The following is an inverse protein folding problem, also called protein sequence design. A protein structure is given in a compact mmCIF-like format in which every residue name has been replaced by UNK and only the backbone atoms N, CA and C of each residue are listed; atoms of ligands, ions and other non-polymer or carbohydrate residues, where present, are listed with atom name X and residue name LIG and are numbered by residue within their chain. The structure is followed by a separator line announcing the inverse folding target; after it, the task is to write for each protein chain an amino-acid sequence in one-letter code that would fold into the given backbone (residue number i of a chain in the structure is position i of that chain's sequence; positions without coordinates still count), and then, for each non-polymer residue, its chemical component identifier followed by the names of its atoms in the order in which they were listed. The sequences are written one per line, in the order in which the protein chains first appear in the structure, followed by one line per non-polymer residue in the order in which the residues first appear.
data_IF_831580411637
#
_entry.id   IF_831580411637
#
_cell.length_a   1.000
_cell.length_b   1.000
_cell.length_c   1.000
_cell.angle_alpha   90.00
_cell.angle_beta   90.00
_cell.angle_gamma   90.00
#
_symmetry.space_group_name_H-M   'P 1'
#
loop_
_entity.id
_entity.type
_entity.pdbx_description
1 polymer ?
#
# COMPACT_ATOMS: atom_id res chain seq x y z
N UNK A 1 3.08 8.85 3.48
CA UNK A 1 3.82 8.96 2.15
C UNK A 1 4.68 7.23 1.83
N UNK A 2 4.98 6.83 0.77
CA UNK A 2 5.42 5.56 0.67
C UNK A 2 6.90 5.45 0.21
N UNK A 3 7.54 6.42 1.66
CA UNK A 3 8.69 6.87 1.21
C UNK A 3 9.52 6.81 2.53
N UNK A 4 10.47 5.71 2.89
CA UNK A 4 11.34 5.88 4.09
C UNK A 4 12.30 6.82 3.71
N UNK A 5 12.75 7.12 2.86
CA UNK A 5 13.77 8.23 2.85
C UNK A 5 13.39 9.30 2.74
N UNK A 6 14.11 10.92 3.31
CA UNK A 6 13.94 11.97 3.52
C UNK A 6 13.16 12.47 2.16
N UNK A 7 12.55 13.72 2.55
CA UNK A 7 12.31 14.46 1.58
C UNK A 7 13.44 15.13 1.45
N UNK A 8 13.19 15.35 -0.15
CA UNK A 8 14.82 15.85 -1.14
C UNK A 8 14.53 17.73 -0.98
N UNK A 9 15.25 17.82 -0.77
CA UNK A 9 15.35 19.50 -1.10
C UNK A 9 15.27 19.49 -2.98
N UNK A 10 14.07 20.94 -3.10
CA UNK A 10 13.98 21.25 -4.65
C UNK A 10 15.46 22.06 -4.87
N UNK A 11 16.27 22.54 -4.22
CA UNK A 11 17.25 23.67 -4.48
C UNK A 11 18.46 22.78 -4.87
N UNK A 12 18.61 21.17 -5.15
CA UNK A 12 20.08 21.26 -5.95
C UNK A 12 19.90 20.59 -7.16
N UNK A 13 19.51 21.77 -7.85
CA UNK A 13 19.50 21.94 -9.48
C UNK A 13 20.26 20.68 -10.71
N UNK A 14 21.34 20.12 -9.74
CA UNK A 14 22.45 18.92 -10.65
C UNK A 14 22.21 18.08 -10.22
N UNK A 15 21.56 16.76 -9.43
CA UNK A 15 20.74 16.11 -9.27
C UNK A 15 19.53 15.59 -9.15
N UNK A 16 18.60 14.96 -9.79
CA UNK A 16 17.20 14.71 -9.18
C UNK A 16 17.63 13.54 -8.13
N UNK A 17 16.82 13.79 -7.40
CA UNK A 17 16.85 12.55 -5.48
C UNK A 17 16.37 11.70 -6.36
N UNK A 18 16.72 10.44 -5.99
CA UNK A 18 16.46 9.02 -6.22
C UNK A 18 15.03 8.56 -5.14
N UNK A 19 14.99 9.52 -4.47
CA UNK A 19 14.06 8.94 -3.46
C UNK A 19 13.56 9.92 -2.80
N UNK A 20 12.40 10.13 -1.89
CA UNK A 20 11.90 10.97 -0.74
C UNK A 20 10.79 11.26 -1.13
N UNK A 21 10.19 11.40 -2.03
CA UNK A 21 8.62 11.81 -2.68
C UNK A 21 7.73 11.07 -2.50
N UNK A 22 7.81 9.29 -2.72
CA UNK A 22 7.14 8.57 -2.19
C UNK A 22 6.00 8.41 -3.25
N UNK A 23 6.16 8.79 -4.18
CA UNK A 23 5.02 8.48 -5.47
C UNK A 23 5.39 7.24 -6.04
N UNK A 24 6.65 6.89 -6.39
CA UNK A 24 7.29 5.65 -7.27
C UNK A 24 6.26 4.83 -7.38
N UNK A 25 6.15 4.02 -6.54
CA UNK A 25 5.48 2.19 -6.13
C UNK A 25 3.97 2.66 -6.51
N UNK A 26 3.09 3.69 -6.00
CA UNK A 26 2.40 3.73 -6.24
C UNK A 26 1.63 4.16 -7.86
N UNK A 27 2.74 4.75 -8.43
CA UNK A 27 2.27 5.23 -9.62
C UNK A 27 2.74 4.49 -10.46
N UNK A 28 3.60 3.38 -10.25
CA UNK A 28 4.12 2.21 -10.74
C UNK A 28 3.16 1.15 -10.69
N UNK A 29 2.17 0.81 -9.61
CA UNK A 29 1.49 -0.34 -9.85
C UNK A 29 0.25 0.38 -10.59
N UNK A 30 0.06 1.75 -10.85
CA UNK A 30 -1.48 2.45 -11.35
C UNK A 30 -0.82 2.20 -12.95
N UNK A 31 0.71 2.22 -13.26
CA UNK A 31 0.95 2.19 -15.01
C UNK A 31 0.44 0.26 -15.14
N UNK A 32 1.06 -0.44 -14.31
CA UNK A 32 0.47 -1.85 -14.75
C UNK A 32 -0.82 -2.10 -14.46
N UNK A 33 -1.41 -1.58 -13.37
CA UNK A 33 -2.96 -2.18 -13.79
C UNK A 33 -3.75 -1.49 -14.48
N UNK A 34 -3.53 -0.34 -15.45
CA UNK A 34 -3.99 0.55 -16.38
C UNK A 34 -4.30 -0.69 -17.38
N UNK A 35 -3.79 -1.58 -17.85
CA UNK A 35 -3.38 -3.21 -18.90
C UNK A 35 -4.19 -3.91 -18.56
N UNK A 36 -4.62 -4.32 -17.15
CA UNK A 36 -5.07 -5.31 -16.56
C UNK A 36 -3.96 -6.04 -15.86
N UNK A 37 -2.71 -5.43 -15.36
CA UNK A 37 -1.41 -5.95 -14.45
C UNK A 37 -1.88 -5.86 -13.29
N UNK A 38 -0.17 -6.63 -12.85
CA UNK A 38 -0.40 -5.84 -11.58
C UNK A 38 0.95 -5.75 -10.54
N UNK A 39 0.82 -4.84 -9.59
CA UNK A 39 2.66 -5.16 -8.80
C UNK A 39 2.62 -5.05 -7.80
N UNK A 40 3.51 -6.12 -7.74
CA UNK A 40 3.02 -6.73 -5.91
C UNK A 40 4.88 -6.43 -5.64
N UNK A 41 4.97 -6.83 -4.59
CA UNK A 41 6.12 -6.23 -3.38
C UNK A 41 6.04 -7.63 -2.57
N UNK A 42 7.06 -8.42 -2.30
CA UNK A 42 7.64 -9.78 -1.22
C UNK A 42 8.45 -9.47 -0.67
N UNK A 43 8.82 -8.97 0.99
CA UNK A 43 9.45 -8.57 1.50
C UNK A 43 10.17 -9.56 2.67
N UNK A 44 11.60 -9.94 2.47
CA UNK A 44 11.95 -10.90 3.72
C UNK A 44 13.09 -9.87 4.10
N UNK A 45 12.47 -9.53 5.35
CA UNK A 45 12.86 -8.96 6.81
C UNK A 45 14.67 -9.80 6.75
N UNK A 46 15.61 -8.64 6.49
CA UNK A 46 17.31 -9.05 6.64
C UNK A 46 17.53 -10.13 5.79
N UNK A 47 17.10 -10.07 4.36
CA UNK A 47 17.50 -10.66 3.30
C UNK A 47 17.45 -9.79 2.33
N UNK A 48 15.93 -9.36 2.03
CA UNK A 48 15.87 -8.42 0.64
C UNK A 48 14.31 -8.37 0.51
N UNK A 49 14.37 -7.94 -1.06
CA UNK A 49 12.50 -7.39 -1.48
C UNK A 49 12.58 -8.01 -2.78
N UNK A 50 11.54 -8.68 -3.14
CA UNK A 50 11.50 -8.77 -4.54
C UNK A 50 10.14 -7.86 -4.86
N UNK A 51 10.22 -7.57 -6.17
CA UNK A 51 9.29 -6.73 -7.14
C UNK A 51 9.05 -7.22 -8.27
N UNK A 52 7.66 -7.91 -8.35
CA UNK A 52 7.17 -8.66 -9.17
C UNK A 52 5.92 -7.82 -10.06
N UNK A 53 6.11 -7.59 -11.55
CA UNK A 53 5.20 -7.34 -12.38
C UNK A 53 4.31 -8.17 -13.56
N UNK A 54 2.98 -8.19 -13.09
CA UNK A 54 2.36 -9.00 -13.98
C UNK A 54 1.67 -8.64 -15.10
N UNK A 55 1.78 -9.02 -16.56
CA UNK A 55 1.43 -7.96 -17.48
C UNK A 55 0.06 -9.27 -18.31
N UNK A 56 -0.20 -8.56 -19.28
CA UNK A 56 -0.97 -9.42 -19.84
C UNK A 56 -0.01 -9.70 -21.39
N UNK A 57 -0.14 -11.24 -21.49
CA UNK A 57 0.69 -11.79 -22.27
C UNK A 57 -0.37 -11.27 -23.88
N UNK A 58 -1.05 -11.11 -24.07
CA UNK A 58 -1.78 -10.81 -25.08
C UNK A 58 -3.04 -9.52 -25.26
N UNK A 59 -2.58 -9.20 -26.65
CA UNK A 59 -2.70 -7.73 -26.27
C UNK A 59 -4.74 -7.12 -26.44
N UNK A 60 -5.30 -8.55 -26.89
CA UNK A 60 -6.59 -9.25 -26.92
C UNK A 60 -7.04 -8.36 -25.81
N UNK A 61 -6.03 -8.93 -24.51
CA UNK A 61 -6.88 -8.91 -23.17
C UNK A 61 -5.94 -7.86 -21.95
N UNK A 62 -5.32 -6.88 -22.99
CA UNK A 62 -4.26 -5.68 -22.37
C UNK A 62 -5.58 -4.48 -22.81
N UNK A 63 -6.67 -4.64 -21.75
CA UNK A 63 -7.51 -3.58 -21.84
C UNK A 63 -7.59 -2.30 -21.10
N UNK A 64 -7.99 -1.69 -20.90
CA UNK A 64 -7.87 -0.16 -20.07
C UNK A 64 -8.86 -0.98 -19.34
N UNK A 65 -8.32 -0.35 -18.26
CA UNK A 65 -8.82 -0.32 -16.47
C UNK A 65 -9.27 1.40 -15.99
N UNK A 66 -10.52 1.57 -16.10
CA UNK A 66 -10.63 3.34 -16.35
C UNK A 66 -11.67 3.31 -14.87
N UNK A 67 -11.74 4.38 -13.92
CA UNK A 67 -12.51 4.76 -13.01
C UNK A 67 -14.22 5.19 -13.52
N UNK A 68 -14.71 4.65 -12.83
CA UNK A 68 -16.24 4.57 -13.69
C UNK A 68 -16.78 5.59 -12.43
N UNK A 69 -17.43 6.83 -12.45
CA UNK A 69 -17.96 7.26 -11.08
C UNK A 69 -19.86 6.52 -11.59
N UNK A 70 -19.99 6.14 -10.47
CA UNK A 70 -21.06 5.43 -10.15
C UNK A 70 -22.04 5.46 -9.06
N UNK A 71 -23.37 4.95 -8.92
CA UNK A 71 -23.75 5.34 -7.38
C UNK A 71 -22.44 4.51 -6.14
N UNK A 72 -21.75 3.38 -6.81
CA UNK A 72 -20.58 2.46 -5.61
C UNK A 72 -20.32 3.46 -5.46
N UNK A 73 -18.78 4.24 -6.40
CA UNK A 73 -17.85 5.12 -6.43
C UNK A 73 -18.26 6.00 -5.57
N UNK A 74 -19.53 6.76 -5.56
CA UNK A 74 -20.14 7.41 -4.46
C UNK A 74 -19.68 7.07 -2.84
N UNK A 75 -20.01 6.07 -2.73
CA UNK A 75 -20.31 5.22 -1.42
C UNK A 75 -18.84 5.34 -0.83
N UNK A 76 -17.98 4.94 -1.62
CA UNK A 76 -16.34 5.50 -1.14
C UNK A 76 -16.01 6.76 -0.58
N UNK A 77 -16.85 7.71 -1.04
CA UNK A 77 -16.71 8.71 -0.65
C UNK A 77 -17.60 9.58 0.57
N UNK A 78 -19.22 8.74 0.91
CA UNK A 78 -19.37 8.96 2.12
C UNK A 78 -18.74 8.27 3.41
N UNK A 79 -18.37 8.67 4.42
CA UNK A 79 -17.87 8.28 5.55
C UNK A 79 -19.23 7.18 6.16
N UNK A 80 -18.98 5.80 6.69
CA UNK A 80 -19.44 5.28 7.63
C UNK A 80 -18.31 4.59 8.49
N UNK A 81 -18.52 4.94 9.94
CA UNK A 81 -17.89 4.65 11.05
C UNK A 81 -18.28 3.28 11.30
N UNK A 82 -18.13 2.03 10.82
CA UNK A 82 -18.28 0.77 11.49
C UNK A 82 -17.45 0.42 11.93
N UNK A 83 -17.88 -0.44 13.07
CA UNK A 83 -16.82 -1.42 13.83
C UNK A 83 -15.97 -2.09 13.13
N UNK A 84 -14.81 -2.50 13.91
CA UNK A 84 -13.88 -3.25 13.19
C UNK A 84 -14.69 -4.95 13.09
N UNK A 85 -14.36 -5.17 11.83
CA UNK A 85 -14.84 -6.48 11.47
C UNK A 85 -13.87 -8.09 12.40
N UNK A 86 -12.55 -7.26 13.04
CA UNK A 86 -11.79 -8.28 13.62
C UNK A 86 -11.55 -7.89 15.16
N UNK A 87 -11.50 -8.80 16.25
CA UNK A 87 -11.30 -8.12 17.79
C UNK A 87 -9.33 -7.17 17.50
N UNK A 88 -9.63 -6.09 18.22
CA UNK A 88 -8.27 -5.69 18.46
C UNK A 88 -7.83 -5.76 19.49
N UNK A 89 -7.32 -6.05 20.12
CA UNK A 89 -6.32 -6.60 21.23
C UNK A 89 -6.51 -5.17 22.39
N UNK A 90 -6.85 -5.10 23.88
CA UNK A 90 -6.03 -3.94 24.21
C UNK A 90 -4.85 -3.77 24.69
N UNK A 91 -4.44 -2.57 24.55
CA UNK A 91 -3.22 -1.66 24.33
C UNK A 91 -2.31 -2.03 25.65
N UNK A 92 -2.93 -2.97 26.70
CA UNK A 92 -2.54 -3.02 27.75
C UNK A 92 -2.96 -4.23 28.40
N UNK A 93 -2.45 -5.53 27.68
CA UNK A 93 -2.97 -6.79 27.96
C UNK A 93 -2.35 -7.14 28.98
N UNK A 94 -3.54 -7.89 29.52
CA UNK A 94 -3.51 -8.36 31.40
C UNK A 94 -2.62 -9.58 31.12
N UNK A 95 -1.52 -8.95 32.24
CA UNK A 95 -0.63 -9.90 32.83
C UNK A 95 -0.69 -11.28 33.69
N UNK A 96 -0.90 -12.39 33.00
CA UNK A 96 -1.31 -13.40 33.59
C UNK A 96 -0.22 -14.23 34.38
N UNK A 97 0.73 -13.87 34.18
CA UNK A 97 1.84 -14.19 34.83
C UNK A 97 1.86 -14.23 36.81
N UNK A 98 1.31 -12.56 36.81
CA UNK A 98 0.94 -12.05 38.09
C UNK A 98 -0.03 -12.10 38.52
N UNK A 99 -1.34 -12.49 37.43
CA UNK A 99 -2.65 -12.76 38.08
C UNK A 99 -3.22 -14.16 38.74
N UNK A 100 -1.98 -15.39 38.30
CA UNK A 100 -2.11 -16.53 38.82
C UNK A 100 -1.06 -16.77 40.02
N UNK A 101 -0.55 -15.93 40.39
CA UNK A 101 0.15 -15.61 41.53
C UNK A 101 -0.80 -15.28 42.96
N UNK A 102 -1.68 -14.45 42.50
CA UNK A 102 -2.63 -13.89 43.87
C UNK A 102 -4.05 -14.71 43.66
N UNK A 103 -3.81 -15.86 43.53
CA UNK A 103 -5.27 -17.09 43.30
C UNK A 103 -5.06 -18.35 43.98
#
# INVERSE_FOLDING_TARGET
MYSTAPRPSIGDKHRAPLAGFGYGLPISRLYTRYFQGDLQLYSMEGSGTDAVVHLKALSTDSVERLPVFNKTALRHYKLSLEADDWCVPSREPLDLTVYRADK
#
